data_IF_817144273895
#
_entry.id   IF_817144273895
#
_cell.length_a   1.000
_cell.length_b   1.000
_cell.length_c   1.000
_cell.angle_alpha   90.00
_cell.angle_beta   90.00
_cell.angle_gamma   90.00
#
_symmetry.space_group_name_H-M   'P 1'
#
loop_
_entity.id
_entity.type
_entity.pdbx_description
1 polymer ?
#
# COMPACT_ATOMS: atom_id res chain seq x y z
N UNK A 1 -18.95 -5.80 -6.29
CA UNK A 1 -17.77 -6.01 -5.42
C UNK A 1 -16.99 -4.16 -5.03
N UNK A 2 -17.03 -4.12 -4.02
CA UNK A 2 -16.72 -2.52 -2.96
C UNK A 2 -15.33 -2.98 -3.08
N UNK A 3 -14.70 -2.40 -3.17
CA UNK A 3 -12.91 -2.36 -3.15
C UNK A 3 -12.19 -1.42 -2.72
N UNK A 4 -11.07 -1.99 -1.26
CA UNK A 4 -10.99 -1.53 0.05
C UNK A 4 -9.50 -0.38 -1.03
N UNK A 5 -9.34 0.72 0.22
CA UNK A 5 -8.50 2.01 -0.55
C UNK A 5 -7.40 2.32 1.26
N UNK A 6 -6.27 1.99 0.57
CA UNK A 6 -5.36 2.21 1.70
C UNK A 6 -4.58 3.76 1.35
N UNK A 7 -4.27 4.68 2.39
CA UNK A 7 -3.52 5.29 1.76
C UNK A 7 -1.77 5.08 2.59
N UNK A 8 -0.76 5.21 1.72
CA UNK A 8 0.73 5.40 2.44
C UNK A 8 1.38 6.24 1.52
N UNK A 9 2.66 6.59 2.51
CA UNK A 9 4.02 7.10 2.43
C UNK A 9 4.88 6.17 2.60
N UNK A 10 5.50 6.60 1.00
CA UNK A 10 6.56 6.32 1.07
C UNK A 10 8.20 6.47 1.70
N UNK A 11 9.05 6.07 2.52
CA UNK A 11 10.05 6.32 3.13
C UNK A 11 11.14 6.94 2.44
N UNK A 12 11.66 5.23 2.27
CA UNK A 12 12.62 4.75 1.71
C UNK A 12 13.20 4.28 0.73
N UNK A 13 12.29 3.80 -0.25
CA UNK A 13 12.94 3.54 -1.23
C UNK A 13 11.58 3.22 -2.24
N UNK A 14 11.39 4.36 -3.24
CA UNK A 14 9.63 4.03 -3.88
C UNK A 14 9.56 2.97 -4.88
N UNK A 15 10.68 2.64 -5.26
CA UNK A 15 11.02 1.58 -6.48
C UNK A 15 10.48 0.20 -6.19
N UNK A 16 11.28 -0.14 -5.28
CA UNK A 16 10.86 -1.47 -4.60
C UNK A 16 9.76 -1.66 -4.00
N UNK A 17 9.08 -0.57 -3.02
CA UNK A 17 7.85 -0.54 -2.43
C UNK A 17 6.88 -0.96 -3.64
N UNK A 18 7.06 -0.38 -4.63
CA UNK A 18 6.00 -0.14 -5.58
C UNK A 18 6.07 -1.19 -6.54
N UNK A 19 7.07 -2.06 -6.72
CA UNK A 19 7.27 -3.12 -7.59
C UNK A 19 7.02 -4.33 -6.79
N UNK A 20 7.14 -4.34 -4.96
CA UNK A 20 6.57 -5.50 -4.41
C UNK A 20 5.03 -5.61 -4.65
N UNK A 21 4.46 -3.95 -3.85
CA UNK A 21 3.03 -4.27 -4.17
C UNK A 21 2.42 -4.61 -5.38
N UNK A 22 2.97 -4.14 -6.52
CA UNK A 22 2.42 -4.81 -7.70
C UNK A 22 2.37 -6.37 -8.07
N UNK A 23 3.99 -7.03 -8.03
CA UNK A 23 3.88 -8.21 -7.97
C UNK A 23 3.49 -8.90 -6.96
N UNK A 24 2.93 -8.66 -5.83
CA UNK A 24 1.81 -9.53 -5.03
C UNK A 24 1.02 -9.77 -5.20
N UNK A 25 0.38 -8.38 -5.11
CA UNK A 25 -0.93 -8.02 -5.65
C UNK A 25 -1.64 -7.54 -6.45
N UNK A 26 -1.41 -6.93 -7.08
CA UNK A 26 -1.17 -5.95 -8.25
C UNK A 26 -2.16 -4.66 -8.13
N UNK A 27 -2.47 -3.84 -6.73
CA UNK A 27 -2.99 -2.95 -6.69
C UNK A 27 -3.26 -1.55 -7.82
N UNK A 28 -4.31 -0.96 -7.56
CA UNK A 28 -4.06 0.19 -8.52
C UNK A 28 -3.78 1.26 -7.70
N UNK A 29 -2.80 1.72 -8.02
CA UNK A 29 -1.67 2.89 -7.43
C UNK A 29 -1.61 3.84 -7.91
N UNK A 30 -2.14 4.86 -7.30
CA UNK A 30 -2.30 6.37 -7.92
C UNK A 30 -1.54 7.48 -7.00
N UNK A 31 -0.52 8.09 -7.58
CA UNK A 31 0.17 8.89 -6.48
C UNK A 31 -0.55 9.86 -6.23
N UNK A 32 -0.77 10.66 -5.15
CA UNK A 32 -1.33 11.55 -4.23
C UNK A 32 -0.25 12.78 -4.11
N UNK A 33 -1.09 13.85 -3.39
CA UNK A 33 0.11 15.00 -2.78
C UNK A 33 0.60 14.67 -1.27
N UNK A 34 0.34 13.49 -0.73
CA UNK A 34 0.35 13.38 0.16
C UNK A 34 1.27 12.30 0.42
N UNK A 35 1.22 11.44 -0.72
CA UNK A 35 1.39 9.59 -0.70
C UNK A 35 1.22 8.88 -2.24
N UNK A 36 0.44 7.94 -1.96
CA UNK A 36 0.37 6.93 -2.90
C UNK A 36 -1.27 6.16 -1.97
N UNK A 37 -2.41 6.57 -3.02
CA UNK A 37 -3.41 5.47 -2.65
C UNK A 37 -3.46 4.23 -3.66
N UNK A 38 -3.22 3.22 -2.28
CA UNK A 38 -3.31 1.81 -2.73
C UNK A 38 -5.11 1.08 -3.02
N UNK A 39 -5.50 1.01 -4.39
CA UNK A 39 -6.67 0.37 -4.43
C UNK A 39 -6.67 -0.97 -4.26
N UNK A 40 -7.46 -2.28 -3.48
CA UNK A 40 -7.14 -3.61 -3.56
C UNK A 40 -8.17 -4.30 -3.84
N UNK A 41 -8.39 -5.63 -4.40
CA UNK A 41 -9.28 -6.12 -4.48
C UNK A 41 -10.18 -6.84 -2.44
N UNK A 42 -11.15 -6.88 -2.35
CA UNK A 42 -11.38 -7.06 -1.02
C UNK A 42 -11.23 -8.72 -0.60
N UNK A 43 -11.01 -9.63 -1.36
CA UNK A 43 -10.55 -10.97 -1.17
C UNK A 43 -8.95 -10.66 -0.31
N UNK A 44 -8.48 -10.00 -1.08
CA UNK A 44 -6.98 -9.80 -0.88
C UNK A 44 -6.87 -8.78 0.44
N UNK A 45 -7.40 -7.99 0.37
CA UNK A 45 -7.73 -7.02 1.98
C UNK A 45 -6.29 -7.54 3.12
N UNK A 46 -6.94 -8.52 3.81
CA UNK A 46 -6.11 -9.07 5.13
C UNK A 46 -4.71 -9.51 4.59
N UNK A 47 -4.45 -10.20 3.72
CA UNK A 47 -3.13 -10.45 3.15
C UNK A 47 -2.17 -9.53 2.84
N UNK A 48 -2.57 -8.24 2.17
CA UNK A 48 -2.05 -7.13 1.87
C UNK A 48 -1.61 -5.76 3.00
N UNK A 49 -2.91 -6.04 4.21
CA UNK A 49 -2.72 -5.46 5.03
C UNK A 49 -1.97 -5.66 6.16
N UNK A 50 -1.28 -6.93 6.18
CA UNK A 50 -0.04 -7.37 6.41
C UNK A 50 1.00 -7.66 6.22
N UNK A 51 0.91 -7.40 4.53
CA UNK A 51 2.09 -6.49 3.88
C UNK A 51 2.76 -5.27 4.16
N UNK A 52 1.45 -4.46 4.37
CA UNK A 52 2.02 -3.03 4.55
C UNK A 52 2.24 -2.86 6.13
N UNK A 53 2.25 -3.45 7.09
CA UNK A 53 2.09 -3.69 8.42
C UNK A 53 3.79 -3.86 8.50
N UNK A 54 4.51 -4.77 7.84
CA UNK A 54 6.06 -5.14 7.52
C UNK A 54 6.27 -4.26 6.89
N UNK A 55 6.14 -3.90 6.22
CA UNK A 55 6.82 -2.51 5.53
C UNK A 55 6.76 -1.71 6.03
N UNK A 56 5.81 -1.19 7.23
CA UNK A 56 5.70 0.04 7.96
C UNK A 56 6.68 -0.36 9.33
N UNK A 57 6.50 -1.38 9.92
CA UNK A 57 7.25 -1.75 10.42
C UNK A 57 8.99 -2.27 10.40
N UNK A 58 9.33 -2.29 8.67
CA UNK A 58 10.42 -1.94 8.50
C UNK A 58 11.10 -0.68 8.15
N UNK A 59 10.11 0.66 8.09
CA UNK A 59 10.66 2.05 7.85
C UNK A 59 9.99 2.37 6.70
N UNK A 60 9.90 1.10 5.55
CA UNK A 60 10.14 1.59 4.09
C UNK A 60 8.65 2.63 3.98
N UNK A 61 7.80 2.42 4.38
CA UNK A 61 6.47 3.49 4.35
C UNK A 61 5.77 3.59 5.92
N UNK A 62 4.91 4.35 5.55
CA UNK A 62 3.84 5.21 6.96
C UNK A 62 2.25 4.44 6.58
N UNK A 63 1.52 4.03 6.54
CA UNK A 63 0.36 3.88 6.50
C UNK A 63 -0.80 5.44 6.69
N UNK A 64 -0.88 6.05 6.16
CA UNK A 64 -1.52 6.90 6.40
C UNK A 64 -3.00 6.69 7.15
N UNK A 65 -2.69 7.53 8.35
CA UNK A 65 -3.94 7.33 9.47
C UNK A 65 -5.53 7.53 8.11
N UNK A 66 -6.37 6.52 8.97
CA UNK A 66 -7.64 6.57 8.92
C UNK A 66 -8.51 8.04 7.89
N UNK A 67 -9.00 7.81 6.67
CA UNK A 67 -10.08 8.97 6.47
C UNK A 67 -11.48 7.81 6.98
#
# INVERSE_FOLDING_TARGET
MEKTIFNISIIRDTTTVLDTLKRVYNPRIRRTKTGYRLRVQPDKTSPFMSLLSRLESDGFIRIGGKV
#
